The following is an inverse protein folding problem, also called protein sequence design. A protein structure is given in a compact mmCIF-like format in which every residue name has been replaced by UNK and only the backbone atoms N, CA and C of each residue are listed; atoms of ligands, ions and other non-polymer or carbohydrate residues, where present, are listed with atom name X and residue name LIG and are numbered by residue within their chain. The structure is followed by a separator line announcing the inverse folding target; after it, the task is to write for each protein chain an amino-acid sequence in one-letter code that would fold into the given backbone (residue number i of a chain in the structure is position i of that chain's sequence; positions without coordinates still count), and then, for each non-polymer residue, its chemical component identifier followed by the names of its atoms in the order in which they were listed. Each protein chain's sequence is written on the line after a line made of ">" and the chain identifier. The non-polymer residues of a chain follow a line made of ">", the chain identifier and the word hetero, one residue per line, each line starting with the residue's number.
data_IF_676218597022
#
_entry.id   IF_676218597022
#
_cell.length_a   1.000
_cell.length_b   1.000
_cell.length_c   1.000
_cell.angle_alpha   90.00
_cell.angle_beta   90.00
_cell.angle_gamma   90.00
#
_symmetry.space_group_name_H-M   'P 1'
#
loop_
_entity.id
_entity.type
_entity.pdbx_description
1 polymer ?
#
# COMPACT_ATOMS: atom_id res chain seq x y z
N UNK A 1 33.61 18.37 -13.42
CA UNK A 1 32.23 17.88 -13.50
C UNK A 1 31.17 18.82 -13.54
N UNK A 2 29.81 19.26 -14.65
CA UNK A 2 29.74 20.52 -14.77
C UNK A 2 28.35 20.51 -13.25
N UNK A 3 29.40 21.70 -12.38
CA UNK A 3 28.57 21.53 -11.23
C UNK A 3 27.47 22.93 -11.13
N UNK A 4 26.95 23.45 -12.08
CA UNK A 4 26.24 24.91 -12.25
C UNK A 4 25.43 24.47 -13.82
N UNK A 5 23.95 24.71 -13.28
CA UNK A 5 22.67 24.85 -14.30
C UNK A 5 22.30 26.17 -14.62
N UNK A 6 22.35 26.47 -16.21
CA UNK A 6 22.24 27.74 -16.62
C UNK A 6 20.60 27.70 -16.33
N UNK A 7 19.74 29.34 -15.77
CA UNK A 7 17.87 29.25 -16.25
C UNK A 7 17.49 28.62 -17.26
N UNK A 8 18.31 28.33 -18.47
CA UNK A 8 17.58 27.67 -19.33
C UNK A 8 17.69 26.29 -19.10
N UNK A 9 18.31 25.45 -18.80
CA UNK A 9 18.66 24.19 -18.72
C UNK A 9 17.63 23.74 -17.64
N UNK A 10 18.08 24.66 -16.20
CA UNK A 10 17.02 24.12 -14.99
C UNK A 10 15.61 24.74 -15.41
N UNK A 11 14.96 25.66 -16.19
CA UNK A 11 13.38 25.64 -16.94
C UNK A 11 13.22 24.24 -17.52
N UNK A 12 13.84 24.14 -18.33
CA UNK A 12 14.18 22.73 -19.15
C UNK A 12 14.26 21.31 -18.22
N UNK A 13 14.72 21.34 -17.24
CA UNK A 13 14.61 19.92 -16.39
C UNK A 13 13.22 20.15 -16.07
N UNK A 14 12.85 21.20 -15.08
CA UNK A 14 11.64 21.42 -14.42
C UNK A 14 11.19 21.11 -14.69
N UNK A 15 10.14 21.85 -15.47
CA UNK A 15 9.24 21.91 -17.03
C UNK A 15 9.11 23.25 -16.31
N UNK A 16 9.06 24.35 -15.75
CA UNK A 16 8.80 25.80 -15.64
C UNK A 16 9.01 26.95 -17.10
N UNK A 17 8.53 27.95 -17.31
CA UNK A 17 8.82 28.40 -18.15
C UNK A 17 10.44 29.35 -17.93
N UNK A 18 11.09 29.77 -18.46
CA UNK A 18 12.70 30.42 -18.64
C UNK A 18 12.16 31.45 -17.76
N UNK A 19 11.43 32.45 -18.14
CA UNK A 19 10.92 33.84 -17.04
C UNK A 19 10.58 33.23 -15.80
N UNK A 20 9.93 32.33 -15.01
CA UNK A 20 9.77 32.00 -14.21
C UNK A 20 10.93 31.52 -13.65
N UNK A 21 11.77 31.03 -13.73
CA UNK A 21 13.41 30.52 -13.37
C UNK A 21 13.97 31.62 -12.88
N UNK A 22 14.08 32.28 -14.12
CA UNK A 22 14.55 33.76 -13.91
C UNK A 22 14.23 35.23 -12.71
N UNK A 23 12.48 35.05 -12.61
CA UNK A 23 11.96 35.65 -11.52
C UNK A 23 12.22 35.39 -10.13
N UNK A 24 12.55 33.61 -10.16
CA UNK A 24 12.72 33.36 -9.01
C UNK A 24 14.28 33.48 -8.50
N UNK A 25 15.25 33.34 -9.59
CA UNK A 25 16.90 33.99 -9.40
C UNK A 25 16.80 35.83 -8.22
N UNK A 26 15.84 36.10 -9.48
CA UNK A 26 15.70 37.79 -9.15
C UNK A 26 15.44 38.11 -7.64
N UNK A 27 14.24 37.16 -7.56
CA UNK A 27 13.60 37.50 -6.11
C UNK A 27 14.47 37.19 -4.93
N UNK A 28 15.76 36.45 -5.16
CA UNK A 28 16.83 35.58 -4.47
C UNK A 28 16.45 34.48 -3.33
N UNK A 29 15.17 33.59 -4.64
CA UNK A 29 14.48 32.09 -4.21
C UNK A 29 15.84 31.15 -4.33
N UNK A 30 16.65 31.56 -5.49
CA UNK A 30 17.56 30.73 -6.34
C UNK A 30 18.42 31.05 -6.67
N UNK A 31 19.46 30.90 -6.42
CA UNK A 31 21.05 31.25 -7.20
C UNK A 31 21.48 32.73 -6.60
N UNK A 32 22.54 33.41 -7.46
CA UNK A 32 22.76 34.55 -6.44
C UNK A 32 22.04 35.59 -7.70
N UNK A 33 21.60 36.41 -6.79
CA UNK A 33 20.85 37.64 -7.48
C UNK A 33 21.73 38.50 -8.28
N UNK A 34 21.69 39.10 -9.50
CA UNK A 34 22.77 39.54 -10.06
C UNK A 34 23.85 39.27 -10.84
N UNK A 35 23.95 37.63 -10.41
CA UNK A 35 25.08 37.27 -11.23
C UNK A 35 24.54 36.57 -12.70
N UNK A 36 25.92 37.46 -13.38
CA UNK A 36 25.88 36.97 -15.18
C UNK A 36 26.88 36.18 -15.08
N UNK A 37 26.90 35.09 -15.86
CA UNK A 37 25.59 34.25 -16.18
C UNK A 37 24.91 33.96 -14.74
N UNK A 38 23.74 34.00 -14.72
CA UNK A 38 23.12 32.64 -13.82
C UNK A 38 23.84 31.42 -13.37
N UNK A 39 24.26 30.72 -12.12
CA UNK A 39 24.24 29.67 -12.23
C UNK A 39 23.41 29.42 -11.25
N UNK A 40 22.55 28.05 -11.40
CA UNK A 40 22.14 27.46 -10.65
C UNK A 40 22.66 26.19 -9.80
N UNK A 41 22.78 25.85 -8.62
CA UNK A 41 23.10 24.62 -8.13
C UNK A 41 22.22 23.05 -7.77
N UNK A 42 22.49 22.10 -7.66
CA UNK A 42 21.56 21.32 -7.61
C UNK A 42 20.39 21.09 -6.48
N UNK A 43 20.94 22.10 -5.47
CA UNK A 43 20.00 22.56 -4.10
C UNK A 43 18.58 23.79 -4.91
N UNK A 44 19.21 24.25 -5.82
CA UNK A 44 18.45 25.83 -6.58
C UNK A 44 17.32 24.69 -7.11
N UNK A 45 17.80 23.72 -7.98
CA UNK A 45 16.67 22.72 -8.90
C UNK A 45 16.00 21.94 -8.14
N UNK A 46 15.85 21.55 -6.64
CA UNK A 46 15.00 21.07 -5.83
C UNK A 46 13.91 22.19 -5.19
N UNK A 47 14.88 23.32 -4.77
CA UNK A 47 13.75 25.39 -4.63
C UNK A 47 12.78 24.85 -5.72
N UNK A 48 13.03 24.74 -7.06
CA UNK A 48 12.30 25.15 -8.48
C UNK A 48 11.30 24.07 -8.51
N UNK A 49 11.84 22.69 -8.11
CA UNK A 49 10.78 21.36 -8.04
C UNK A 49 9.22 21.96 -6.98
N UNK A 50 9.89 22.52 -6.18
CA UNK A 50 8.65 22.84 -4.82
C UNK A 50 7.51 24.39 -5.19
N UNK A 51 8.48 24.92 -5.66
CA UNK A 51 8.36 26.03 -7.08
C UNK A 51 6.81 25.19 -7.64
N UNK A 52 7.17 24.49 -8.80
CA UNK A 52 6.63 23.40 -9.76
C UNK A 52 5.22 22.98 -9.36
N UNK A 53 5.19 22.36 -7.67
CA UNK A 53 4.51 21.29 -7.73
C UNK A 53 3.55 22.30 -7.03
N UNK A 54 3.86 23.27 -6.33
CA UNK A 54 2.74 24.22 -5.67
C UNK A 54 1.92 24.77 -7.23
N UNK A 55 2.13 25.24 -7.80
CA UNK A 55 2.05 25.89 -9.45
C UNK A 55 1.63 24.84 -9.89
N UNK A 56 1.52 23.52 -10.49
CA UNK A 56 1.07 22.85 -10.70
C UNK A 56 -0.16 22.09 -9.78
N UNK A 57 -0.73 22.77 -8.65
CA UNK A 57 -1.59 22.95 -7.47
C UNK A 57 -2.48 23.49 -7.96
N UNK A 58 -2.12 23.83 -8.80
CA UNK A 58 -3.21 25.57 -8.87
C UNK A 58 -2.85 27.06 -8.40
N UNK A 59 -1.51 27.11 -7.76
CA UNK A 59 -1.27 28.15 -7.03
C UNK A 59 -1.14 29.19 -7.54
N UNK A 60 -1.27 30.65 -7.88
CA UNK A 60 -0.55 31.64 -8.65
C UNK A 60 1.20 32.22 -8.24
N UNK A 61 2.00 31.19 -9.26
CA UNK A 61 3.43 31.51 -9.28
C UNK A 61 3.69 32.78 -9.01
N UNK A 62 3.38 34.05 -8.88
CA UNK A 62 3.63 35.07 -8.26
C UNK A 62 3.65 35.11 -6.84
N UNK A 63 2.71 34.75 -6.39
CA UNK A 63 2.71 34.80 -4.83
C UNK A 63 3.39 33.55 -3.95
N UNK A 64 3.28 32.49 -5.05
CA UNK A 64 4.02 31.10 -4.34
C UNK A 64 5.71 31.63 -4.58
N UNK A 65 6.16 32.44 -5.65
CA UNK A 65 7.31 33.20 -5.94
C UNK A 65 7.68 33.94 -4.19
N UNK A 66 6.93 34.78 -3.92
CA UNK A 66 7.02 36.02 -3.22
C UNK A 66 6.77 35.12 -1.46
N UNK A 67 5.81 34.51 -1.05
CA UNK A 67 6.47 33.39 -0.02
C UNK A 67 7.21 32.29 0.12
N UNK A 68 7.53 31.70 -0.84
CA UNK A 68 8.51 31.11 -0.41
C UNK A 68 10.00 31.94 -0.28
N UNK A 69 9.93 33.29 -1.14
CA UNK A 69 11.36 33.88 -0.97
C UNK A 69 11.64 34.60 0.68
N UNK A 70 10.07 34.65 1.17
CA UNK A 70 9.88 35.60 2.66
C UNK A 70 10.70 34.11 3.52
N UNK A 71 9.81 33.08 3.19
CA UNK A 71 10.27 31.83 4.32
C UNK A 71 11.62 31.47 4.37
N UNK A 72 12.34 31.64 3.30
CA UNK A 72 13.73 31.19 3.19
C UNK A 72 14.45 32.38 3.50
N UNK A 73 13.88 33.69 3.82
CA UNK A 73 14.22 34.73 4.67
C UNK A 73 14.67 34.62 6.16
N UNK A 74 13.85 33.71 6.70
CA UNK A 74 13.28 33.65 8.16
C UNK A 74 13.81 32.17 8.08
N UNK A 75 14.64 31.34 7.45
CA UNK A 75 15.27 29.62 7.39
C UNK A 75 16.85 30.18 8.50
N UNK A 76 16.76 29.27 9.65
CA UNK A 76 18.45 29.65 10.05
C UNK A 76 19.27 29.30 9.19
N UNK A 77 20.49 29.85 9.26
CA UNK A 77 21.66 29.87 8.46
C UNK A 77 22.15 28.55 8.55
N UNK A 78 22.05 27.86 6.99
CA UNK A 78 22.37 27.07 6.31
C UNK A 78 21.40 25.74 5.73
N UNK A 79 19.85 25.81 6.66
CA UNK A 79 18.49 25.28 6.29
C UNK A 79 18.17 25.41 4.45
N UNK A 80 18.16 24.34 4.01
CA UNK A 80 17.21 24.42 2.56
C UNK A 80 16.11 24.28 2.43
N UNK A 81 15.40 25.06 1.29
CA UNK A 81 14.18 24.86 1.25
C UNK A 81 13.99 23.53 0.46
N UNK A 82 15.16 22.73 0.05
CA UNK A 82 15.34 21.78 -0.10
C UNK A 82 14.89 20.44 0.80
N UNK A 83 15.17 20.74 2.13
CA UNK A 83 15.18 20.22 3.26
C UNK A 83 13.94 19.90 3.89
N UNK A 84 12.80 21.07 3.08
CA UNK A 84 11.51 21.14 3.24
C UNK A 84 10.24 20.06 2.99
N UNK A 85 9.39 19.49 3.58
CA UNK A 85 8.19 18.66 2.98
C UNK A 85 7.65 19.72 2.54
N UNK A 86 6.85 19.99 1.72
CA UNK A 86 5.17 20.61 1.52
C UNK A 86 3.84 20.17 1.37
N UNK A 87 3.23 19.94 2.40
CA UNK A 87 2.08 19.34 2.50
C UNK A 87 0.60 20.19 2.30
N UNK A 88 -0.32 19.63 1.39
CA UNK A 88 -1.47 20.26 1.53
C UNK A 88 -2.34 20.16 2.41
N UNK A 89 -2.86 20.49 3.29
CA UNK A 89 -4.12 20.45 4.53
C UNK A 89 -5.01 21.63 4.57
N UNK A 90 -6.67 20.97 4.41
CA UNK A 90 -7.51 21.61 4.96
C UNK A 90 -7.88 22.77 3.97
N UNK A 91 -7.29 22.78 2.93
CA UNK A 91 -7.45 24.17 2.19
C UNK A 91 -5.58 25.22 2.04
N UNK A 92 -5.15 24.54 2.89
CA UNK A 92 -3.87 25.46 3.24
C UNK A 92 -2.46 24.73 3.02
N UNK A 93 -1.47 25.55 2.70
CA UNK A 93 -0.03 24.87 2.42
C UNK A 93 0.98 24.70 3.39
N UNK A 94 1.02 23.44 3.93
CA UNK A 94 2.19 23.52 5.13
C UNK A 94 3.46 23.49 4.59
N UNK A 95 4.26 23.79 5.54
CA UNK A 95 5.77 23.17 5.34
C UNK A 95 6.70 22.99 6.14
N UNK A 96 7.29 21.95 6.24
CA UNK A 96 7.41 21.23 7.71
C UNK A 96 9.63 20.83 6.80
N UNK A 97 10.22 20.83 7.86
CA UNK A 97 11.18 20.62 7.76
C UNK A 97 12.03 19.46 8.90
N UNK A 98 13.51 18.91 8.22
CA UNK A 98 13.66 17.83 8.18
C UNK A 98 14.58 17.36 9.55
N UNK A 99 14.86 18.55 10.03
CA UNK A 99 15.89 18.03 11.18
C UNK A 99 15.40 18.50 12.66
N UNK A 100 15.97 17.54 13.94
CA UNK A 100 14.91 17.22 14.94
C UNK A 100 15.38 18.57 15.89
N UNK A 101 16.41 19.56 15.71
CA UNK A 101 16.80 20.30 16.49
C UNK A 101 16.76 21.57 16.80
N UNK A 102 16.38 22.07 16.12
CA UNK A 102 15.80 23.72 15.94
C UNK A 102 14.66 23.77 15.44
N UNK A 103 13.55 24.06 16.76
CA UNK A 103 12.16 24.47 16.92
C UNK A 103 11.84 25.51 15.73
N UNK A 104 11.67 25.40 14.65
CA UNK A 104 10.50 26.08 14.20
C UNK A 104 9.91 26.13 14.93
N UNK A 105 8.94 26.66 15.85
CA UNK A 105 7.95 26.59 16.87
C UNK A 105 6.69 27.07 15.68
N UNK A 106 6.33 26.28 14.96
CA UNK A 106 4.99 26.54 14.32
C UNK A 106 5.33 26.27 13.13
N UNK A 107 4.34 25.27 12.27
CA UNK A 107 3.96 24.98 11.09
C UNK A 107 3.90 26.38 10.47
N UNK A 108 4.49 26.58 9.47
CA UNK A 108 4.61 28.01 8.37
C UNK A 108 3.63 27.77 7.48
N UNK A 109 1.94 27.74 7.96
CA UNK A 109 0.95 27.26 6.83
C UNK A 109 1.28 28.64 6.11
N UNK A 110 1.13 28.70 4.82
CA UNK A 110 0.98 29.81 3.82
C UNK A 110 -0.24 30.15 3.90
N UNK A 111 -1.00 31.22 3.74
CA UNK A 111 -2.31 31.64 3.32
C UNK A 111 -2.72 31.24 2.14
N UNK A 112 -2.40 29.79 1.62
CA UNK A 112 -2.80 29.81 0.48
C UNK A 112 -4.53 28.97 0.34
N UNK A 113 -5.58 29.75 0.05
CA UNK A 113 -6.73 28.74 0.39
C UNK A 113 -6.87 28.33 -0.90
N UNK A 114 -6.57 26.57 -1.27
CA UNK A 114 -7.06 26.34 -2.43
C UNK A 114 -7.89 25.97 -2.61
N UNK A 115 -8.64 27.00 -3.15
CA UNK A 115 -10.09 27.20 -3.52
C UNK A 115 -10.49 26.24 -4.63
N UNK A 116 -11.41 25.24 -4.91
CA UNK A 116 -11.85 24.77 -5.81
C UNK A 116 -12.54 25.00 -7.03
N UNK A 117 -12.08 24.89 -7.72
CA UNK A 117 -12.48 26.07 -8.90
C UNK A 117 -14.05 26.19 -9.24
N UNK A 118 -14.74 27.44 -9.16
CA UNK A 118 -15.67 27.97 -9.39
C UNK A 118 -16.53 27.88 -8.15
N UNK A 119 -16.94 28.82 -7.64
CA UNK A 119 -18.35 29.87 -7.59
C UNK A 119 -18.10 31.06 -7.07
N UNK A 120 -18.66 32.29 -7.48
CA UNK A 120 -19.02 33.40 -7.33
C UNK A 120 -20.10 33.88 -6.78
N UNK A 121 -20.22 34.54 -5.35
CA UNK A 121 -21.38 35.07 -4.98
C UNK A 121 -21.30 35.82 -3.66
N UNK A 122 -22.08 36.80 -3.47
CA UNK A 122 -21.47 38.65 -3.35
C UNK A 122 -21.64 38.68 -1.78
N UNK A 123 -20.84 39.88 -0.90
CA UNK A 123 -20.99 40.38 0.39
C UNK A 123 -21.83 40.46 1.35
N UNK A 124 -22.43 39.97 1.86
CA UNK A 124 -23.23 40.43 2.74
C UNK A 124 -23.29 39.85 4.14
N UNK A 125 -23.19 40.30 5.24
CA UNK A 125 -23.30 39.91 6.81
C UNK A 125 -22.88 38.59 7.21
N UNK A 126 -21.36 38.39 7.92
CA UNK A 126 -21.43 37.46 9.06
C UNK A 126 -22.25 37.26 9.98
N UNK A 127 -23.58 36.72 10.26
CA UNK A 127 -23.62 36.16 11.35
C UNK A 127 -22.86 34.95 11.51
N UNK A 128 -22.42 34.85 13.03
CA UNK A 128 -21.98 33.33 14.06
C UNK A 128 -23.05 32.90 13.68
N UNK A 129 -23.34 31.72 13.23
CA UNK A 129 -24.09 30.35 13.05
C UNK A 129 -23.16 29.96 13.95
N UNK A 130 -23.78 29.09 15.00
CA UNK A 130 -23.53 27.75 16.24
C UNK A 130 -22.50 27.35 15.04
N UNK A 131 -21.06 26.93 15.46
CA UNK A 131 -20.49 26.32 14.83
C UNK A 131 -20.74 24.68 14.69
N UNK A 132 -21.13 24.61 13.44
CA UNK A 132 -21.36 23.22 13.11
C UNK A 132 -19.93 22.78 13.27
N UNK A 133 -19.47 21.18 14.08
CA UNK A 133 -18.21 21.25 14.14
C UNK A 133 -18.39 20.69 13.21
N UNK A 134 -16.78 20.77 11.73
CA UNK A 134 -16.80 20.50 10.65
C UNK A 134 -17.49 18.74 10.54
N UNK A 135 -18.15 18.36 9.81
CA UNK A 135 -18.32 17.20 9.46
C UNK A 135 -17.07 16.37 9.54
N UNK A 136 -16.45 15.48 10.82
CA UNK A 136 -15.32 14.71 10.74
C UNK A 136 -14.87 14.21 9.72
N UNK A 137 -13.85 14.44 9.14
CA UNK A 137 -13.62 13.65 7.58
C UNK A 137 -14.17 12.50 7.89
N UNK A 138 -14.96 12.58 6.43
CA UNK A 138 -15.55 11.07 6.03
C UNK A 138 -14.00 10.32 5.43
N UNK A 139 -14.03 9.33 6.35
CA UNK A 139 -13.07 8.53 6.72
C UNK A 139 -12.93 7.76 5.30
N UNK A 140 -12.33 7.89 4.55
CA UNK A 140 -12.87 6.65 3.26
C UNK A 140 -12.92 5.15 4.10
N UNK A 141 -14.49 4.88 3.51
CA UNK A 141 -14.70 3.85 4.09
C UNK A 141 -13.71 2.76 4.31
N UNK A 142 -14.03 2.25 5.31
CA UNK A 142 -12.56 0.97 5.86
C UNK A 142 -12.98 0.06 4.63
N UNK A 143 -11.74 -0.46 4.23
CA UNK A 143 -11.45 -1.16 3.49
C UNK A 143 -12.78 -2.38 3.81
N UNK A 144 -13.25 -3.21 2.78
CA UNK A 144 -14.44 -4.18 2.83
C UNK A 144 -13.32 -5.69 3.23
N UNK A 145 -14.20 -6.56 3.62
CA UNK A 145 -13.63 -7.96 3.85
C UNK A 145 -13.24 -8.32 2.12
N UNK A 146 -13.98 -8.02 1.25
CA UNK A 146 -13.50 -8.52 -0.05
C UNK A 146 -12.23 -7.53 -0.45
N UNK A 147 -12.15 -6.35 -0.46
CA UNK A 147 -11.15 -5.80 -0.66
C UNK A 147 -9.84 -5.96 0.22
N UNK A 148 -9.69 -6.73 0.95
CA UNK A 148 -8.79 -7.06 2.08
C UNK A 148 -8.75 -9.24 1.34
N UNK A 149 -9.67 -9.26 1.25
CA UNK A 149 -9.41 -11.08 0.16
C UNK A 149 -8.64 -10.33 -1.28
N UNK A 150 -9.07 -9.66 -1.65
CA UNK A 150 -8.73 -9.46 -3.18
C UNK A 150 -6.90 -8.73 -2.67
N UNK A 151 -6.63 -8.31 -2.13
CA UNK A 151 -4.93 -7.59 -1.86
C UNK A 151 -4.49 -9.07 -1.04
N UNK A 152 -5.02 -9.62 -0.21
CA UNK A 152 -4.71 -10.97 -0.03
C UNK A 152 -3.42 -11.83 -0.69
N UNK A 153 -4.67 -12.06 -1.87
CA UNK A 153 -4.39 -12.79 -2.72
C UNK A 153 -2.98 -12.52 -3.83
N UNK A 154 -3.28 -10.83 -4.23
CA UNK A 154 -1.73 -10.54 -4.96
C UNK A 154 -0.35 -10.67 -3.99
N UNK A 155 -0.72 -10.49 -2.38
CA UNK A 155 0.35 -10.87 -1.48
C UNK A 155 0.94 -12.44 -1.65
N UNK A 156 0.21 -12.83 -1.48
CA UNK A 156 0.57 -14.55 -1.31
C UNK A 156 1.79 -14.74 -1.54
N UNK A 157 2.07 -15.01 -3.17
CA UNK A 157 3.33 -15.41 -4.17
C UNK A 157 4.63 -14.29 -2.92
N UNK A 158 4.40 -12.78 -2.89
CA UNK A 158 5.05 -11.97 -2.91
C UNK A 158 5.60 -11.11 -1.66
N UNK A 159 4.74 -11.16 -0.99
CA UNK A 159 4.87 -11.28 0.52
C UNK A 159 3.91 -11.95 1.40
N UNK A 160 3.86 -13.43 1.76
CA UNK A 160 3.27 -13.90 2.88
C UNK A 160 2.49 -13.89 4.12
N UNK A 161 3.52 -12.74 4.71
CA UNK A 161 3.23 -12.14 5.67
C UNK A 161 2.19 -10.96 6.20
N UNK A 162 1.77 -10.15 4.84
CA UNK A 162 1.37 -9.39 4.81
C UNK A 162 -0.15 -10.17 3.65
N UNK A 163 -0.13 -10.82 3.52
CA UNK A 163 -1.31 -12.07 2.74
C UNK A 163 -1.74 -12.50 4.35
N UNK A 164 -1.35 -13.09 5.12
CA UNK A 164 -1.60 -13.46 6.40
C UNK A 164 -2.58 -12.53 7.09
N UNK A 165 -1.70 -11.08 7.13
CA UNK A 165 -2.69 -10.15 7.74
C UNK A 165 -4.48 -9.87 7.22
N UNK A 166 -3.93 -9.72 5.92
CA UNK A 166 -4.94 -9.10 5.04
C UNK A 166 -6.40 -10.34 4.75
N UNK A 167 -6.01 -11.52 4.70
CA UNK A 167 -6.98 -12.64 5.63
C UNK A 167 -7.23 -12.33 6.61
N UNK A 168 -6.56 -11.65 8.14
CA UNK A 168 -7.25 -11.99 9.46
C UNK A 168 -8.10 -11.09 9.28
N UNK A 169 -7.83 -9.63 8.89
CA UNK A 169 -8.42 -8.71 8.43
C UNK A 169 -9.67 -9.15 7.91
N UNK A 170 -9.92 -9.62 6.80
CA UNK A 170 -10.79 -9.86 6.16
C UNK A 170 -11.73 -10.60 7.18
N UNK A 171 -11.09 -11.84 7.97
CA UNK A 171 -12.36 -12.59 8.93
C UNK A 171 -12.82 -11.85 9.66
N UNK A 172 -11.82 -11.08 9.92
CA UNK A 172 -12.51 -9.94 11.70
C UNK A 172 -14.24 -9.32 10.98
N UNK A 173 -14.01 -9.03 9.54
CA UNK A 173 -15.02 -8.09 9.51
C UNK A 173 -16.31 -9.43 8.83
N UNK A 174 -15.94 -10.27 8.17
CA UNK A 174 -17.04 -11.25 7.29
C UNK A 174 -15.92 -12.21 8.30
N UNK A 175 -16.36 -13.31 9.06
CA UNK A 175 -16.07 -14.21 9.35
C UNK A 175 -16.06 -16.09 8.38
N UNK A 176 -17.63 -15.48 7.83
CA UNK A 176 -18.20 -16.45 7.19
C UNK A 176 -17.75 -17.25 5.61
N UNK A 177 -16.26 -16.53 5.10
CA UNK A 177 -15.55 -16.53 4.53
C UNK A 177 -14.95 -17.88 4.67
N UNK A 178 -15.28 -19.09 3.88
CA UNK A 178 -14.91 -20.33 3.70
C UNK A 178 -13.50 -20.46 3.05
N UNK A 179 -13.24 -19.51 1.65
CA UNK A 179 -12.58 -19.43 0.44
C UNK A 179 -11.41 -18.81 1.59
N UNK A 180 -11.74 -17.55 2.30
CA UNK A 180 -10.37 -17.14 2.75
C UNK A 180 -10.00 -17.62 4.36
N UNK A 181 -10.57 -18.85 4.80
CA UNK A 181 -10.18 -19.55 6.06
C UNK A 181 -9.14 -20.64 5.14
N UNK A 182 -10.22 -21.11 4.38
CA UNK A 182 -8.78 -22.03 3.46
C UNK A 182 -7.53 -21.49 3.04
N UNK A 183 -7.42 -20.38 2.29
CA UNK A 183 -6.39 -19.77 2.22
C UNK A 183 -5.38 -19.22 3.01
N UNK A 184 -6.09 -18.79 3.97
CA UNK A 184 -5.00 -18.40 5.16
C UNK A 184 -4.70 -19.30 5.74
N UNK A 185 -5.13 -20.80 5.94
CA UNK A 185 -5.02 -22.21 6.18
C UNK A 185 -3.31 -22.72 5.56
N UNK A 186 -3.98 -22.59 3.96
CA UNK A 186 -2.67 -22.66 3.32
C UNK A 186 -1.28 -22.21 3.28
N UNK A 187 -1.58 -20.68 3.57
CA UNK A 187 -0.40 -20.00 3.91
C UNK A 187 0.41 -20.34 5.91
N UNK A 188 -0.15 -20.70 6.54
CA UNK A 188 -0.04 -21.66 7.56
C UNK A 188 0.91 -22.70 7.71
N UNK A 189 0.15 -23.82 6.73
CA UNK A 189 1.12 -24.43 6.43
C UNK A 189 2.43 -24.40 6.02
N UNK A 190 2.45 -23.72 4.83
CA UNK A 190 3.29 -22.95 4.08
C UNK A 190 4.44 -22.57 4.77
N UNK A 191 3.98 -22.24 6.27
CA UNK A 191 5.50 -21.69 6.59
C UNK A 191 5.70 -22.17 8.48
N UNK A 192 4.79 -23.36 8.29
CA UNK A 192 5.25 -24.57 8.80
C UNK A 192 4.26 -24.26 10.35
N UNK A 193 3.40 -23.36 10.44
CA UNK A 193 2.15 -23.22 11.35
C UNK A 193 1.36 -24.36 11.11
N UNK A 194 1.73 -25.88 11.25
CA UNK A 194 0.24 -26.99 11.44
C UNK A 194 -0.62 -26.79 12.26
N UNK A 195 -0.26 -26.05 13.60
CA UNK A 195 -1.53 -25.72 14.14
C UNK A 195 -2.84 -24.46 14.39
N UNK A 196 -2.31 -23.51 13.29
CA UNK A 196 -2.81 -22.35 12.59
C UNK A 196 -3.17 -22.58 11.84
N UNK A 197 -3.24 -23.46 10.71
CA UNK A 197 -3.00 -24.10 9.75
C UNK A 197 -4.60 -24.81 9.67
N UNK A 198 -4.20 -25.93 10.82
CA UNK A 198 -5.56 -26.68 11.07
C UNK A 198 -6.58 -25.89 11.30
N UNK A 199 -6.68 -25.16 12.42
CA UNK A 199 -7.74 -24.40 12.76
C UNK A 199 -8.72 -23.58 12.06
N UNK A 200 -7.67 -23.00 11.14
CA UNK A 200 -8.22 -22.46 9.91
C UNK A 200 -8.93 -23.42 9.09
N UNK A 201 -8.77 -24.43 8.37
CA UNK A 201 -9.24 -25.42 7.86
C UNK A 201 -10.69 -26.32 8.98
N UNK A 202 -10.42 -26.49 10.19
CA UNK A 202 -11.63 -26.77 10.76
C UNK A 202 -12.72 -25.54 10.88
N UNK A 203 -12.47 -24.38 10.71
CA UNK A 203 -12.93 -23.27 10.66
C UNK A 203 -13.67 -23.20 9.37
N UNK A 204 -12.91 -23.28 8.30
CA UNK A 204 -13.62 -23.33 6.91
C UNK A 204 -14.71 -24.42 7.01
N UNK A 205 -14.57 -25.74 7.72
CA UNK A 205 -15.45 -26.88 7.49
C UNK A 205 -16.34 -26.57 8.37
N UNK A 206 -16.55 -25.54 10.04
CA UNK A 206 -17.30 -25.31 10.05
C UNK A 206 -18.63 -24.35 9.32
N UNK A 207 -18.60 -23.93 8.61
CA UNK A 207 -19.10 -22.80 7.56
C UNK A 207 -19.45 -23.87 6.92
N UNK A 208 -18.76 -24.55 5.93
CA UNK A 208 -18.76 -25.73 4.73
C UNK A 208 -18.36 -26.79 4.58
N UNK A 209 -19.07 -27.98 6.11
CA UNK A 209 -18.74 -29.50 5.60
C UNK A 209 -18.68 -29.78 4.86
N UNK A 210 -19.31 -29.74 3.31
CA UNK A 210 -18.30 -30.01 2.02
C UNK A 210 -17.30 -29.73 1.39
N UNK A 211 -16.66 -29.09 2.00
CA UNK A 211 -15.47 -28.28 1.36
C UNK A 211 -14.06 -29.49 1.35
N UNK A 212 -14.07 -30.07 -0.03
CA UNK A 212 -12.99 -31.26 -0.31
C UNK A 212 -11.53 -30.43 -0.21
N UNK A 213 -11.55 -29.63 -0.16
CA UNK A 213 -9.92 -28.82 -0.41
C UNK A 213 -9.44 -28.51 1.27
N UNK A 214 -10.62 -28.36 2.29
CA UNK A 214 -10.05 -28.40 3.59
C UNK A 214 -10.04 -29.95 3.71
N UNK A 215 -10.84 -30.89 3.38
CA UNK A 215 -10.65 -32.49 4.42
C UNK A 215 -9.34 -32.28 3.34
N UNK A 216 -8.67 -32.26 2.12
CA UNK A 216 -7.12 -32.70 1.93
C UNK A 216 -6.35 -32.18 2.61
N UNK A 217 -6.57 -30.53 2.98
CA UNK A 217 -5.53 -29.90 3.27
C UNK A 217 -5.11 -30.08 4.81
N UNK A 218 -6.30 -30.79 5.67
CA UNK A 218 -6.25 -31.36 7.08
C UNK A 218 -5.45 -33.00 6.99
N UNK A 219 -5.52 -33.68 5.27
CA UNK A 219 -5.22 -34.85 5.62
C UNK A 219 -3.83 -34.93 5.10
N UNK A 220 -3.71 -33.81 4.70
CA UNK A 220 -1.43 -32.87 4.59
C UNK A 220 -1.27 -33.01 6.20
N UNK A 221 -1.98 -32.38 6.51
CA UNK A 221 -1.46 -32.16 8.05
C UNK A 221 -1.22 -33.38 8.67
N UNK A 222 -2.22 -34.40 8.91
CA UNK A 222 -2.08 -35.32 9.19
C UNK A 222 -0.89 -36.33 8.92
N UNK A 223 -0.70 -36.32 7.76
CA UNK A 223 0.15 -37.45 7.10
C UNK A 223 1.80 -36.43 7.71
N UNK A 224 1.88 -35.41 7.60
CA UNK A 224 3.04 -34.26 8.05
C UNK A 224 3.14 -34.87 9.42
N UNK A 225 2.35 -34.84 10.39
CA UNK A 225 2.08 -35.42 11.50
C UNK A 225 2.78 -36.94 11.93
N UNK A 226 2.54 -38.08 10.83
CA UNK A 226 3.27 -39.28 11.16
C UNK A 226 1.20 -40.11 11.00
N UNK A 227 0.30 -39.45 10.94
CA UNK A 227 -0.88 -40.05 11.62
C UNK A 227 -1.71 -40.82 10.29
N UNK A 228 -1.06 -41.38 10.05
CA UNK A 228 -1.04 -42.34 8.39
C UNK A 228 -2.74 -42.63 8.53
N UNK A 229 -3.31 -43.46 9.26
CA UNK A 229 -4.51 -44.01 9.32
C UNK A 229 -5.80 -42.72 9.45
N UNK A 230 -5.49 -41.41 9.80
CA UNK A 230 -6.56 -40.21 9.95
C UNK A 230 -5.71 -39.51 8.54
N UNK A 231 -4.93 -39.96 8.27
CA UNK A 231 -4.85 -39.17 6.53
C UNK A 231 -5.37 -39.51 5.64
N UNK A 232 -5.21 -40.82 5.74
CA UNK A 232 -6.45 -41.64 4.85
C UNK A 232 -7.92 -41.60 4.67
N UNK A 233 -8.06 -41.43 5.91
CA UNK A 233 -9.94 -40.89 5.95
C UNK A 233 -10.00 -39.34 5.64
N UNK A 234 -9.08 -38.29 5.89
CA UNK A 234 -8.93 -37.32 5.09
C UNK A 234 -9.46 -37.27 4.11
N UNK A 235 -7.79 -37.94 2.90
CA UNK A 235 -7.81 -37.89 1.61
C UNK A 235 -9.28 -38.62 1.08
N UNK A 236 -9.91 -39.85 1.72
CA UNK A 236 -11.00 -40.35 1.43
C UNK A 236 -12.00 -39.32 1.12
N UNK A 237 -12.24 -38.81 2.50
CA UNK A 237 -13.58 -38.04 2.43
C UNK A 237 -13.36 -36.36 1.29
N UNK A 238 -12.30 -36.31 0.96
CA UNK A 238 -11.74 -34.92 0.53
C UNK A 238 -12.31 -36.07 -0.97
N UNK A 239 -12.05 -37.04 -1.81
CA UNK A 239 -12.24 -37.95 -2.81
C UNK A 239 -13.85 -37.97 -3.11
N UNK A 240 -14.16 -38.48 -1.73
CA UNK A 240 -16.13 -38.60 -1.97
C UNK A 240 -16.67 -37.20 -2.22
N UNK A 241 -16.20 -36.17 -1.56
CA UNK A 241 -16.17 -34.82 -2.22
C UNK A 241 -16.35 -34.21 -3.56
N UNK A 242 -14.93 -34.46 -3.81
CA UNK A 242 -14.57 -34.12 -4.95
C UNK A 242 -13.28 -35.62 -6.20
N UNK A 243 -14.07 -35.92 -6.33
CA UNK A 243 -13.28 -37.37 -7.08
C UNK A 243 -12.33 -36.97 -7.96
N UNK A 244 -12.26 -35.71 -8.57
CA UNK A 244 -11.12 -34.89 -9.53
C UNK A 244 -10.14 -34.77 -8.90
N UNK A 245 -10.07 -34.70 -7.42
CA UNK A 245 -8.55 -34.06 -6.65
C UNK A 245 -7.38 -34.96 -6.40
N UNK A 246 -7.06 -34.65 -7.87
CA UNK A 246 -5.37 -35.65 -8.17
C UNK A 246 -4.71 -36.15 -7.68
N UNK A 247 -4.32 -34.71 -6.47
CA UNK A 247 -3.21 -34.83 -5.52
C UNK A 247 -3.77 -35.46 -4.37
N UNK A 248 -5.00 -35.65 -3.92
CA UNK A 248 -5.11 -36.89 -3.34
C UNK A 248 -5.20 -38.10 -3.43
N UNK A 249 -5.25 -38.58 -4.71
CA UNK A 249 -4.77 -39.60 -5.22
C UNK A 249 -3.43 -40.14 -5.32
N UNK A 250 -2.94 -38.87 -5.61
CA UNK A 250 -1.17 -39.24 -5.64
C UNK A 250 -0.49 -39.49 -4.08
N UNK A 251 -1.57 -38.97 -2.94
CA UNK A 251 -1.08 -38.86 -1.46
C UNK A 251 -1.69 -40.10 -1.02
N UNK A 252 -2.58 -40.67 -1.20
CA UNK A 252 -3.15 -41.79 -0.98
C UNK A 252 -2.22 -42.82 -1.86
N UNK A 253 -1.78 -42.95 -2.95
CA UNK A 253 -1.06 -43.90 -3.64
C UNK A 253 0.10 -43.88 -2.71
N UNK A 254 0.81 -42.45 -2.47
CA UNK A 254 2.10 -42.96 -1.46
C UNK A 254 1.97 -43.65 -0.25
N UNK A 255 0.84 -43.38 0.84
CA UNK A 255 0.91 -43.90 1.77
C UNK A 255 0.27 -45.10 2.01
N UNK A 256 -0.16 -45.74 0.66
CA UNK A 256 -0.58 -47.33 0.69
C UNK A 256 0.44 -48.10 0.26
N UNK A 257 1.63 -47.79 -0.64
CA UNK A 257 2.61 -47.89 -1.26
C UNK A 257 3.66 -47.86 0.31
N UNK A 258 3.66 -47.02 0.86
CA UNK A 258 4.33 -47.40 2.15
C UNK A 258 3.73 -48.41 3.21
N UNK A 259 2.51 -48.49 3.42
CA UNK A 259 1.79 -49.63 4.05
C UNK A 259 2.07 -51.11 3.38
N UNK A 260 2.17 -51.34 2.56
CA UNK A 260 2.77 -52.23 1.76
C UNK A 260 1.34 -52.86 1.02
N UNK A 261 -0.22 -51.91 1.22
CA UNK A 261 -0.99 -52.47 -0.29
C UNK A 261 -1.01 -51.88 -0.93
N UNK A 262 -0.03 -52.41 -2.07
CA UNK A 262 0.62 -52.23 -3.59
C UNK A 262 -0.93 -52.26 -4.42
N UNK A 263 -2.00 -53.06 -4.15
CA UNK A 263 -3.08 -52.90 -4.54
C UNK A 263 -3.62 -51.71 -4.38
N UNK A 264 -4.10 -51.10 -3.44
CA UNK A 264 -4.04 -49.78 -3.40
C UNK A 264 -3.68 -48.46 -3.77
N UNK A 265 -2.45 -48.84 -3.62
CA UNK A 265 -1.67 -47.75 -4.34
C UNK A 265 -1.67 -47.67 -5.61
N UNK A 266 -1.78 -49.27 -6.67
CA UNK A 266 -2.21 -48.92 -7.88
C UNK A 266 -3.28 -48.12 -8.17
N UNK A 267 -4.04 -48.31 -7.87
CA UNK A 267 -5.38 -47.73 -8.12
C UNK A 267 -5.33 -46.35 -8.16
N UNK A 268 -5.01 -45.75 -6.98
CA UNK A 268 -4.84 -44.26 -6.88
C UNK A 268 -3.84 -43.67 -7.82
N UNK A 269 -2.91 -44.54 -7.62
CA UNK A 269 -1.97 -43.56 -8.74
C UNK A 269 -2.00 -43.56 -10.39
N UNK A 270 -3.22 -45.01 -10.79
CA UNK A 270 -3.88 -44.59 -12.05
C UNK A 270 -5.32 -43.71 -12.19
N UNK A 271 -5.35 -43.00 -11.24
CA UNK A 271 -6.42 -42.01 -11.27
C UNK A 271 -6.13 -40.85 -11.22
N UNK A 272 -4.77 -40.63 -10.71
CA UNK A 272 -3.90 -39.45 -10.92
C UNK A 272 -3.25 -39.21 -11.95
N UNK A 273 -2.70 -40.34 -12.81
CA UNK A 273 -2.00 -40.08 -13.79
C UNK A 273 -3.48 -39.70 -15.11
N UNK A 274 -4.54 -40.20 -14.67
CA UNK A 274 -5.57 -40.09 -15.59
C UNK A 274 -6.23 -38.29 -15.41
N UNK A 275 -6.21 -38.01 -14.12
CA UNK A 275 -6.51 -36.79 -14.14
C UNK A 275 -5.91 -35.47 -14.36
N UNK A 276 -4.46 -35.97 -14.38
CA UNK A 276 -2.94 -34.87 -14.97
C UNK A 276 -2.11 -35.24 -16.16
N UNK A 277 -2.80 -35.90 -17.29
CA UNK A 277 -3.23 -36.51 -18.24
C UNK A 277 -3.72 -35.30 -19.53
#
# INVERSE_FOLDING_TARGET
>A
MWTSYSARHAAQLIGLPESAVRSCIRDGLVGTPGAVPAQLSFRDLSALRTVKALVDAGLPLPRVRKELARIQQHLPSGTSLAELTVEARGGQVHIRGTHSEVALAGQLALPFDIVPAKATLPPGELRELPRAEPPAPVAAPPATADQWIQRAMQLEERDPVAAIDAYRRSLKLHPECTEAWINLGRLFAESGDATAAHDCFRSALDLDPADATAYYNLGVIAQDAGKEADAIALYRRALELDPHLAEAHYNLATLFDQSGDSRAAIRHINEYRKLTR
#
